data_IF_469752930786
#
_entry.id   IF_469752930786
#
_cell.length_a   1.000
_cell.length_b   1.000
_cell.length_c   1.000
_cell.angle_alpha   90.00
_cell.angle_beta   90.00
_cell.angle_gamma   90.00
#
_symmetry.space_group_name_H-M   'P 1'
#
loop_
_entity.id
_entity.type
_entity.pdbx_description
1 polymer ?
#
# COMPACT_ATOMS: atom_id res chain seq x y z
N UNK A 1 -18.68 7.05 5.85
CA UNK A 1 -18.72 5.85 4.50
C UNK A 1 -17.49 5.92 4.46
N UNK A 2 -16.68 4.65 4.60
CA UNK A 2 -15.30 4.39 4.15
C UNK A 2 -15.20 4.25 2.23
N UNK A 3 -14.56 4.69 1.59
CA UNK A 3 -14.56 4.80 0.02
C UNK A 3 -13.78 3.74 -0.35
N UNK A 4 -13.70 2.32 0.48
CA UNK A 4 -13.07 1.05 -0.33
C UNK A 4 -12.73 0.98 -2.00
N UNK A 5 -13.53 1.81 -2.74
CA UNK A 5 -13.65 1.40 -4.15
C UNK A 5 -12.44 2.14 -4.80
N UNK A 6 -11.86 3.57 -3.79
CA UNK A 6 -10.78 4.31 -4.19
C UNK A 6 -9.61 4.22 -3.52
N UNK A 7 -9.37 2.94 -3.39
CA UNK A 7 -8.58 2.17 -2.61
C UNK A 7 -7.86 1.67 -4.15
N UNK A 8 -6.39 1.60 -4.75
CA UNK A 8 -5.80 1.10 -5.61
C UNK A 8 -5.10 -0.15 -5.10
N UNK A 9 -3.87 0.03 -4.37
CA UNK A 9 -3.13 -0.96 -4.32
C UNK A 9 -3.03 -0.93 -2.30
N UNK A 10 -2.38 -1.89 -2.09
CA UNK A 10 -1.52 -2.13 -0.42
C UNK A 10 -0.49 -3.33 -0.59
N UNK A 11 0.57 -2.55 -0.05
CA UNK A 11 1.62 -2.99 0.13
C UNK A 11 1.96 -3.04 1.58
N UNK A 12 2.59 -4.11 2.03
CA UNK A 12 3.37 -3.90 3.11
C UNK A 12 4.85 -4.69 3.46
N UNK A 13 5.68 -3.55 3.67
CA UNK A 13 6.89 -3.90 4.11
C UNK A 13 7.94 -3.37 5.02
N UNK A 14 9.42 -3.85 5.62
CA UNK A 14 9.82 -3.27 6.38
C UNK A 14 9.99 -1.46 5.91
N UNK A 15 9.88 -0.95 5.00
CA UNK A 15 9.75 0.63 4.19
C UNK A 15 8.70 1.01 3.74
N UNK A 16 8.21 1.72 4.47
CA UNK A 16 7.04 2.14 3.37
C UNK A 16 6.98 2.32 1.67
N UNK A 17 6.40 1.76 0.88
CA UNK A 17 7.22 0.95 -0.21
C UNK A 17 7.85 1.75 -1.47
N UNK A 18 8.62 0.81 -2.04
CA UNK A 18 9.73 1.17 -3.00
C UNK A 18 8.91 1.50 -4.53
N UNK A 19 7.54 1.29 -4.03
CA UNK A 19 6.66 1.38 -5.88
C UNK A 19 6.58 3.19 -5.37
N UNK A 20 7.05 3.89 -4.52
CA UNK A 20 6.63 6.02 -5.17
C UNK A 20 7.36 6.41 -5.52
N UNK A 21 7.65 6.05 -6.78
CA UNK A 21 8.63 6.89 -7.48
C UNK A 21 8.14 8.27 -7.64
N UNK A 22 6.76 8.55 -7.42
CA UNK A 22 6.39 9.55 -7.61
C UNK A 22 5.27 10.62 -6.19
N UNK A 23 5.65 9.77 -5.02
CA UNK A 23 4.78 10.20 -3.76
C UNK A 23 6.06 10.47 -2.39
N UNK A 24 6.89 10.43 -2.89
CA UNK A 24 8.62 10.52 -1.39
C UNK A 24 8.31 11.62 -0.68
N UNK A 25 6.85 12.49 -0.54
CA UNK A 25 7.06 13.54 0.12
C UNK A 25 6.94 13.47 1.55
N UNK A 26 5.73 12.59 1.49
CA UNK A 26 5.50 12.25 3.18
C UNK A 26 6.17 11.58 4.13
N UNK A 27 7.25 10.32 3.19
CA UNK A 27 7.59 9.58 3.98
C UNK A 27 9.35 9.53 4.45
N UNK A 28 10.19 10.72 4.44
CA UNK A 28 11.37 11.11 4.38
C UNK A 28 12.16 10.66 6.11
N UNK A 29 11.73 10.71 7.13
CA UNK A 29 11.98 10.65 8.27
C UNK A 29 11.61 9.53 8.38
N UNK A 30 11.21 8.31 8.26
CA UNK A 30 10.20 7.00 8.23
C UNK A 30 11.61 5.74 7.95
N UNK A 31 12.08 6.50 6.64
CA UNK A 31 13.07 5.78 5.91
C UNK A 31 14.05 5.59 6.95
N UNK A 32 14.72 6.24 7.34
CA UNK A 32 16.15 6.24 8.38
C UNK A 32 16.11 5.94 9.74
N UNK A 33 15.06 5.23 10.45
CA UNK A 33 15.12 4.39 11.33
C UNK A 33 16.05 2.78 11.09
N UNK A 34 16.96 2.44 12.10
CA UNK A 34 17.35 0.97 12.37
C UNK A 34 16.84 0.41 12.74
N UNK A 35 15.13 0.53 13.77
CA UNK A 35 13.91 -0.51 13.63
C UNK A 35 13.66 -1.49 12.37
N UNK A 36 13.53 -2.32 13.09
CA UNK A 36 12.71 -3.00 11.70
C UNK A 36 11.24 -2.15 11.99
N UNK A 37 10.58 -1.12 11.66
CA UNK A 37 9.19 -1.14 11.68
C UNK A 37 8.84 -1.95 10.55
N UNK A 38 7.16 -1.99 10.50
CA UNK A 38 6.40 -2.73 9.20
C UNK A 38 5.57 -1.32 9.20
N UNK A 39 5.25 -1.26 8.24
CA UNK A 39 4.68 -0.67 7.35
C UNK A 39 3.48 -1.05 6.63
N UNK A 40 1.89 -0.92 6.51
CA UNK A 40 1.14 -0.60 5.47
C UNK A 40 0.92 0.39 4.79
N UNK A 41 1.17 0.35 3.35
CA UNK A 41 1.04 1.61 2.18
C UNK A 41 -0.14 0.94 1.97
N UNK A 42 -1.20 2.25 2.12
CA UNK A 42 -2.10 2.46 1.21
C UNK A 42 -2.17 3.44 -0.02
N UNK A 43 -2.24 2.67 -1.51
CA UNK A 43 -2.62 3.71 -2.61
C UNK A 43 -4.04 4.34 -2.78
N UNK A 44 -4.18 5.39 -3.43
CA UNK A 44 -5.68 5.54 -3.49
C UNK A 44 -5.82 7.08 -4.42
N UNK A 45 -7.21 6.72 -5.18
CA UNK A 45 -7.72 7.50 -6.04
C UNK A 45 -8.73 8.84 -5.60
N UNK A 46 -8.67 9.57 -5.85
CA UNK A 46 -10.16 10.40 -5.18
C UNK A 46 -11.35 10.10 -6.42
N UNK A 47 -10.81 10.07 -7.85
CA UNK A 47 -11.41 9.57 -8.96
C UNK A 47 -11.54 7.69 -8.56
N UNK A 48 -13.02 7.02 -8.43
CA UNK A 48 -13.35 6.02 -8.72
C UNK A 48 -13.40 5.33 -9.58
N UNK A 49 -13.58 6.09 -10.88
CA UNK A 49 -13.06 5.74 -12.46
C UNK A 49 -11.69 5.47 -12.89
N UNK A 50 -10.85 6.45 -12.27
CA UNK A 50 -9.67 6.27 -12.40
C UNK A 50 -8.83 5.27 -11.42
N UNK A 51 -9.69 5.05 -10.32
CA UNK A 51 -9.58 3.86 -9.39
C UNK A 51 -9.22 2.75 -9.87
N UNK A 52 -10.70 2.23 -10.53
CA UNK A 52 -10.98 0.99 -10.99
C UNK A 52 -9.83 1.00 -12.23
N UNK A 53 -9.81 1.63 -13.63
CA UNK A 53 -8.71 1.68 -14.64
C UNK A 53 -7.03 1.19 -13.80
N UNK A 54 -6.91 1.71 -12.82
CA UNK A 54 -5.47 1.76 -12.16
C UNK A 54 -5.48 -0.10 -11.53
N UNK A 55 -6.44 -0.54 -10.72
CA UNK A 55 -6.80 -1.87 -10.55
C UNK A 55 -6.62 -2.92 -11.47
N UNK A 56 -7.25 -2.68 -12.58
CA UNK A 56 -6.92 -2.92 -13.83
C UNK A 56 -5.63 -3.21 -14.50
N UNK A 57 -4.97 -2.47 -14.69
CA UNK A 57 -3.34 -2.14 -14.83
C UNK A 57 -2.64 -3.01 -14.27
N UNK A 58 -2.70 -2.75 -12.60
CA UNK A 58 -1.92 -3.39 -11.56
C UNK A 58 -2.53 -4.91 -11.71
N UNK A 59 -3.63 -5.54 -11.99
CA UNK A 59 -4.20 -6.60 -12.03
C UNK A 59 -3.45 -7.52 -13.68
N UNK A 60 -3.04 -6.09 -14.59
CA UNK A 60 -2.52 -6.34 -15.51
C UNK A 60 -0.49 -6.78 -15.69
N UNK A 61 -0.26 -6.20 -15.24
CA UNK A 61 1.13 -5.93 -14.62
C UNK A 61 1.58 -5.79 -13.56
N UNK A 62 1.67 -6.77 -12.28
CA UNK A 62 2.19 -6.54 -10.85
C UNK A 62 3.25 -5.90 -10.44
N UNK A 63 3.86 -5.43 -11.79
CA UNK A 63 4.81 -4.61 -11.94
C UNK A 63 4.95 -2.98 -12.12
N UNK A 64 3.06 -2.84 -12.16
CA UNK A 64 3.08 -1.28 -12.84
C UNK A 64 2.85 -0.46 -11.31
N UNK A 65 4.04 0.34 -11.55
CA UNK A 65 3.84 1.37 -10.00
C UNK A 65 2.72 2.21 -9.81
N UNK A 66 1.62 2.28 -8.85
CA UNK A 66 0.58 3.16 -8.87
C UNK A 66 0.63 4.36 -8.55
N UNK A 67 0.00 5.49 -9.06
CA UNK A 67 -0.12 6.77 -9.12
C UNK A 67 -1.24 7.22 -8.27
N UNK A 68 -0.85 8.23 -8.08
CA UNK A 68 -2.22 8.71 -6.78
C UNK A 68 -1.43 9.11 -5.49
N UNK A 69 -2.81 9.30 -4.54
CA UNK A 69 -2.67 9.45 -3.14
C UNK A 69 -2.05 8.21 -2.53
N UNK A 70 -1.13 8.60 -1.53
CA UNK A 70 -0.28 7.38 -0.80
C UNK A 70 -0.27 7.72 1.02
N UNK A 71 -0.95 6.89 1.68
CA UNK A 71 -1.10 6.58 3.25
C UNK A 71 -0.07 5.64 3.55
N UNK A 72 0.93 5.36 4.53
CA UNK A 72 1.50 4.64 4.87
C UNK A 72 1.36 4.96 6.76
N UNK A 73 1.14 3.04 6.85
CA UNK A 73 1.13 3.41 8.21
C UNK A 73 2.17 2.43 9.38
N UNK A 74 2.59 2.62 10.54
CA UNK A 74 3.39 1.95 11.19
C UNK A 74 2.48 0.76 11.89
N UNK A 75 2.49 -0.24 11.50
CA UNK A 75 1.33 -1.22 12.28
C UNK A 75 2.20 -2.31 13.04
N UNK A 76 1.74 -2.81 14.33
CA UNK A 76 2.66 -3.87 14.80
C UNK A 76 2.45 -4.97 14.27
N UNK A 77 3.43 -5.85 14.06
CA UNK A 77 4.02 -7.00 13.10
C UNK A 77 2.91 -8.50 13.73
N UNK A 78 2.61 -8.04 15.08
CA UNK A 78 1.33 -8.95 15.56
C UNK A 78 -0.04 -8.70 15.24
N UNK A 79 -0.29 -7.56 15.12
CA UNK A 79 -1.46 -7.26 14.26
C UNK A 79 -1.56 -7.26 12.79
N UNK A 80 -0.79 -7.84 12.14
CA UNK A 80 -0.63 -7.62 10.54
C UNK A 80 -1.53 -8.43 10.22
N UNK A 81 -1.92 -9.84 10.19
CA UNK A 81 -2.67 -10.76 9.85
C UNK A 81 -3.95 -10.49 9.79
N UNK A 82 -4.73 -10.03 11.28
CA UNK A 82 -6.05 -9.75 11.33
C UNK A 82 -6.12 -8.19 10.95
N UNK A 83 -5.53 -7.37 10.65
CA UNK A 83 -5.66 -6.11 9.33
C UNK A 83 -5.72 -6.28 8.17
N UNK A 84 -5.16 -7.29 7.67
CA UNK A 84 -4.64 -7.68 6.05
C UNK A 84 -5.93 -8.69 6.00
N UNK A 85 -6.64 -9.20 6.90
CA UNK A 85 -7.62 -9.95 6.45
C UNK A 85 -8.40 -9.40 6.21
N UNK A 86 -8.84 -8.14 6.87
CA UNK A 86 -10.32 -6.98 6.95
C UNK A 86 -10.06 -6.53 6.05
N UNK A 87 -8.74 -5.99 5.59
CA UNK A 87 -8.66 -4.94 4.24
C UNK A 87 -8.70 -5.76 2.98
N UNK A 88 -8.33 -6.86 3.07
CA UNK A 88 -8.45 -8.21 1.83
C UNK A 88 -10.32 -8.28 1.75
N UNK A 89 -11.23 -8.72 2.79
CA UNK A 89 -12.48 -8.67 2.57
C UNK A 89 -13.04 -7.20 2.40
N UNK A 90 -12.66 -6.26 2.98
CA UNK A 90 -12.93 -5.00 2.52
C UNK A 90 -13.11 -4.22 1.08
N UNK A 91 -11.66 -4.56 1.04
CA UNK A 91 -11.59 -3.64 -0.49
C UNK A 91 -11.16 -4.85 -1.78
N UNK A 92 -11.09 -6.24 -1.37
CA UNK A 92 -10.84 -7.03 -2.61
C UNK A 92 -9.50 -7.44 -3.58
N UNK A 93 -8.79 -6.44 -2.51
CA UNK A 93 -7.57 -6.48 -3.52
C UNK A 93 -6.25 -7.04 -2.27
N UNK A 94 -5.66 -7.85 -3.13
CA UNK A 94 -4.45 -8.87 -1.86
C UNK A 94 -3.65 -7.82 -1.92
N UNK A 95 -3.16 -7.77 -0.60
CA UNK A 95 -1.77 -6.77 0.05
C UNK A 95 -0.59 -7.60 -0.62
N UNK A 96 0.42 -6.88 -1.18
CA UNK A 96 1.68 -7.31 -1.61
C UNK A 96 2.72 -7.12 -0.44
N UNK A 97 3.46 -8.60 -0.35
CA UNK A 97 4.42 -8.83 0.75
C UNK A 97 6.15 -8.49 0.13
N UNK A 98 6.31 -6.99 0.37
CA UNK A 98 7.82 -6.40 0.31
C UNK A 98 8.60 -7.74 0.72
N UNK A 99 9.31 -8.21 0.23
CA UNK A 99 10.41 -9.13 0.46
C UNK A 99 11.48 -8.34 1.05
N UNK A 100 11.40 -8.53 1.91
CA UNK A 100 13.42 -8.37 2.89
C UNK A 100 14.49 -9.09 2.28
N UNK A 101 15.04 -8.62 1.48
CA UNK A 101 16.47 -8.75 0.80
C UNK A 101 16.92 -9.26 2.07
N UNK A 102 17.42 -10.40 2.25
CA UNK A 102 18.58 -10.94 3.35
C UNK A 102 20.13 -10.59 2.91
#
# INVERSE_FOLDING_TARGET
>A
NIPYTQVTAMDYGEHAGRRVAAAVFVAWPLLFSHKKRHYLTVYFNRDEAKASEMREKIAQDPNFAPTGDVAAFEINKHDFADVIDVLQAKTGLKVKLESVSH
#
